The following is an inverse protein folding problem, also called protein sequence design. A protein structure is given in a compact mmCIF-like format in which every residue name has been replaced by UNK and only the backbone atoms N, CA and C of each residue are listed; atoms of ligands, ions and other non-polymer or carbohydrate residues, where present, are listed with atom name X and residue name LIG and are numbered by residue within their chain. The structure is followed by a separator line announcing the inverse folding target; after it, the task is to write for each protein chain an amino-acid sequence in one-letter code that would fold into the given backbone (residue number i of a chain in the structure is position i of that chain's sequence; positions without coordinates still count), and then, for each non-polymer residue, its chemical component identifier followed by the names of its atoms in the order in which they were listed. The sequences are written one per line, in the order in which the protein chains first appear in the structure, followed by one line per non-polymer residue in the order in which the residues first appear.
data_IF_259418455009
#
_entry.id   IF_259418455009
#
_cell.length_a   1.000
_cell.length_b   1.000
_cell.length_c   1.000
_cell.angle_alpha   90.00
_cell.angle_beta   90.00
_cell.angle_gamma   90.00
#
_symmetry.space_group_name_H-M   'P 1'
#
loop_
_entity.id
_entity.type
_entity.pdbx_description
1 polymer ?
#
# COMPACT_ATOMS: atom_id res chain seq x y z
N UNK A 1 -10.72 -10.45 -14.44
CA UNK A 1 -10.50 -10.15 -15.56
C UNK A 1 -10.40 -11.58 -16.41
N UNK A 2 -9.30 -11.91 -15.77
CA UNK A 2 -8.98 -13.48 -16.32
C UNK A 2 -10.34 -14.43 -16.59
N UNK A 3 -11.31 -14.41 -15.08
CA UNK A 3 -12.02 -15.24 -15.25
C UNK A 3 -13.59 -14.86 -16.37
N UNK A 4 -13.42 -13.58 -16.58
CA UNK A 4 -14.19 -13.50 -17.23
C UNK A 4 -13.56 -14.10 -19.40
N UNK A 5 -11.94 -13.90 -19.43
CA UNK A 5 -11.61 -14.78 -20.59
C UNK A 5 -12.24 -16.12 -20.48
N UNK A 6 -11.52 -16.83 -19.33
CA UNK A 6 -12.03 -18.26 -19.09
C UNK A 6 -13.53 -18.60 -19.64
N UNK A 7 -14.81 -17.16 -19.24
CA UNK A 7 -15.85 -17.62 -19.73
C UNK A 7 -16.00 -17.45 -21.19
N UNK A 8 -15.46 -16.49 -21.88
CA UNK A 8 -15.41 -16.17 -23.15
C UNK A 8 -14.77 -17.45 -24.12
N UNK A 9 -13.91 -18.17 -23.56
CA UNK A 9 -13.07 -19.61 -24.16
C UNK A 9 -14.08 -20.21 -24.26
N UNK A 10 -14.94 -20.71 -23.01
CA UNK A 10 -15.60 -21.77 -23.02
C UNK A 10 -17.08 -21.31 -23.70
N UNK A 11 -17.25 -20.47 -24.09
CA UNK A 11 -18.57 -20.07 -24.89
C UNK A 11 -18.11 -19.77 -26.07
N UNK A 12 -16.59 -20.05 -26.69
CA UNK A 12 -16.02 -20.01 -27.83
C UNK A 12 -16.10 -18.75 -28.65
N UNK A 13 -15.85 -17.58 -27.78
CA UNK A 13 -15.64 -16.21 -28.11
C UNK A 13 -14.33 -15.83 -28.31
N UNK A 14 -13.44 -16.53 -27.79
CA UNK A 14 -11.91 -16.80 -28.21
C UNK A 14 -11.54 -18.10 -27.98
N UNK A 15 -10.39 -18.15 -28.64
CA UNK A 15 -10.16 -19.48 -29.01
C UNK A 15 -8.81 -19.63 -27.49
N UNK A 16 -8.88 -20.93 -27.22
CA UNK A 16 -7.98 -21.13 -26.12
C UNK A 16 -6.35 -20.75 -25.76
N UNK A 17 -5.82 -20.54 -27.43
CA UNK A 17 -4.28 -19.52 -27.35
C UNK A 17 -3.86 -18.11 -26.75
N UNK A 18 -5.54 -17.98 -27.27
CA UNK A 18 -5.80 -16.14 -26.52
C UNK A 18 -5.72 -16.22 -25.29
N UNK A 19 -6.52 -17.06 -24.82
CA UNK A 19 -6.79 -17.06 -23.09
C UNK A 19 -5.64 -17.67 -22.57
N UNK A 20 -4.91 -18.57 -22.71
CA UNK A 20 -3.48 -18.52 -22.57
C UNK A 20 -2.52 -17.87 -22.70
N UNK A 21 -2.65 -16.75 -23.75
CA UNK A 21 -1.61 -15.53 -23.91
C UNK A 21 -2.07 -14.34 -22.68
N UNK A 22 -3.70 -14.02 -22.74
CA UNK A 22 -3.92 -13.82 -21.68
C UNK A 22 -3.41 -13.60 -20.01
N UNK A 23 -3.25 -15.28 -19.21
CA UNK A 23 -2.69 -16.09 -18.45
C UNK A 23 -1.45 -15.59 -18.18
N UNK A 24 -0.40 -15.58 -19.46
CA UNK A 24 0.61 -15.21 -18.82
C UNK A 24 1.12 -13.81 -19.41
N UNK A 25 0.14 -12.97 -19.40
CA UNK A 25 0.54 -11.70 -19.61
C UNK A 25 -0.26 -10.51 -19.21
N UNK A 26 -1.12 -11.08 -18.33
CA UNK A 26 -1.89 -10.00 -17.30
C UNK A 26 -1.56 -9.38 -16.32
N UNK A 27 -0.32 -10.23 -15.80
CA UNK A 27 0.28 -9.07 -14.71
C UNK A 27 2.07 -8.99 -15.27
N UNK A 28 1.81 -7.47 -15.12
CA UNK A 28 2.81 -6.82 -15.61
C UNK A 28 4.27 -7.92 -15.20
N UNK A 29 4.22 -7.61 -13.48
CA UNK A 29 5.31 -8.31 -12.77
C UNK A 29 5.01 -9.18 -11.48
N UNK A 30 6.03 -10.22 -11.22
CA UNK A 30 5.82 -11.00 -9.80
C UNK A 30 5.34 -10.13 -8.35
N UNK A 31 5.00 -10.84 -7.88
CA UNK A 31 4.90 -9.66 -6.45
C UNK A 31 3.22 -9.61 -5.98
N UNK A 32 3.84 -8.39 -5.42
CA UNK A 32 2.14 -7.83 -5.21
C UNK A 32 1.25 -7.44 -6.11
N UNK A 33 0.01 -7.42 -6.18
CA UNK A 33 -1.40 -7.34 -6.79
C UNK A 33 -0.90 -6.31 -7.94
N UNK A 34 -1.44 -6.33 -9.20
CA UNK A 34 -0.40 -4.67 -10.00
C UNK A 34 -2.09 -4.09 -10.19
N UNK A 35 -2.74 -3.53 -9.23
CA UNK A 35 -3.46 -2.82 -9.04
C UNK A 35 -3.71 -2.73 -7.35
N UNK A 36 -4.19 -1.75 -6.72
CA UNK A 36 -4.90 -0.89 -5.64
C UNK A 36 -5.86 -1.86 -4.92
N UNK A 37 -5.37 -3.09 -4.48
CA UNK A 37 -5.68 -3.99 -3.46
C UNK A 37 -5.49 -3.90 -2.01
N UNK A 38 -5.48 -5.35 -1.36
CA UNK A 38 -5.18 -5.07 0.14
C UNK A 38 -3.93 -5.39 0.22
N UNK A 39 -3.18 -6.13 -0.85
CA UNK A 39 -1.45 -6.19 -0.49
C UNK A 39 -1.06 -4.81 -0.70
N UNK A 40 -1.23 -4.56 -1.51
CA UNK A 40 -0.95 -3.25 -2.36
C UNK A 40 -1.02 -1.95 -1.17
N UNK A 41 -2.56 -1.68 -0.67
CA UNK A 41 -2.87 -0.99 0.13
C UNK A 41 -2.18 -0.96 1.72
N UNK A 42 -2.16 -2.47 2.68
CA UNK A 42 -1.60 -2.66 2.99
C UNK A 42 0.30 -2.18 3.39
N UNK A 43 0.93 -2.59 2.16
CA UNK A 43 2.49 -1.79 2.16
C UNK A 43 2.61 -1.03 2.34
N UNK A 44 1.49 0.12 1.70
CA UNK A 44 1.79 1.65 1.71
C UNK A 44 1.30 1.92 3.19
N UNK A 45 0.40 1.53 4.11
CA UNK A 45 -0.34 1.75 5.14
C UNK A 45 1.20 1.04 6.62
N UNK A 46 1.94 -0.01 6.11
CA UNK A 46 2.99 0.02 6.69
C UNK A 46 3.90 0.93 6.88
N UNK A 47 4.25 1.39 5.48
CA UNK A 47 5.37 2.46 5.18
C UNK A 47 4.78 3.55 5.96
N UNK A 48 3.48 4.34 5.69
CA UNK A 48 2.88 5.38 6.20
C UNK A 48 2.77 5.34 7.88
N UNK A 49 2.41 3.98 8.91
CA UNK A 49 2.78 4.02 9.92
C UNK A 49 4.26 4.59 10.82
N UNK A 50 5.72 4.10 9.62
CA UNK A 50 6.56 3.69 10.23
C UNK A 50 7.55 3.04 10.44
N UNK A 51 6.46 1.51 10.07
CA UNK A 51 7.18 0.24 10.00
C UNK A 51 7.78 -0.01 8.76
N UNK A 52 7.97 0.23 8.17
CA UNK A 52 8.69 0.02 6.88
C UNK A 52 9.62 1.08 6.82
N UNK A 53 10.88 1.27 5.56
CA UNK A 53 11.63 2.21 5.13
C UNK A 53 11.04 2.81 4.29
N UNK A 54 11.28 3.79 4.55
CA UNK A 54 10.49 4.82 3.41
C UNK A 54 10.83 4.72 1.68
N UNK A 55 9.76 4.76 1.19
CA UNK A 55 9.96 4.54 -0.52
C UNK A 55 10.10 3.32 -0.59
N UNK A 56 10.10 2.26 0.05
CA UNK A 56 10.24 0.53 -0.49
C UNK A 56 8.50 0.08 -0.57
N UNK A 57 7.73 0.70 -0.21
CA UNK A 57 6.25 0.22 -0.56
C UNK A 57 5.89 0.41 -2.18
N UNK A 58 5.71 -1.25 -2.34
CA UNK A 58 5.21 -1.52 -3.92
C UNK A 58 6.71 -1.42 -4.81
N UNK A 59 7.91 -1.57 -4.09
CA UNK A 59 9.03 -1.78 -4.71
C UNK A 59 8.99 -3.27 -6.02
N UNK A 60 8.88 -3.13 -7.37
CA UNK A 60 8.28 -4.97 -7.85
C UNK A 60 9.75 -5.71 -7.62
N UNK A 61 8.88 -7.33 -7.53
CA UNK A 61 9.56 -7.83 -6.98
C UNK A 61 10.96 -8.39 -7.66
N UNK A 62 10.93 -7.88 -8.88
CA UNK A 62 11.89 -7.86 -9.81
C UNK A 62 12.96 -6.84 -10.02
N UNK A 63 12.70 -5.67 -8.97
CA UNK A 63 13.48 -4.67 -8.90
C UNK A 63 14.79 -4.98 -8.07
N UNK A 64 16.10 -4.77 -8.60
CA UNK A 64 17.56 -5.60 -8.56
C UNK A 64 17.56 -4.71 -7.16
N UNK A 65 17.02 -3.24 -7.05
CA UNK A 65 17.11 -2.92 -5.37
C UNK A 65 16.19 -3.55 -4.25
N UNK A 66 15.53 -4.44 -4.40
CA UNK A 66 14.33 -5.29 -3.83
C UNK A 66 15.63 -5.92 -2.77
N UNK A 67 16.67 -6.36 -3.01
CA UNK A 67 17.79 -7.24 -2.49
C UNK A 67 18.17 -6.08 -1.33
N UNK A 68 18.74 -5.03 -1.51
CA UNK A 68 19.40 -3.69 -1.25
C UNK A 68 18.71 -3.33 0.09
N UNK A 69 17.35 -3.23 -0.42
CA UNK A 69 16.18 -2.83 0.76
C UNK A 69 16.13 -3.87 1.86
N UNK A 70 15.82 -5.16 1.76
CA UNK A 70 15.83 -5.90 2.92
C UNK A 70 17.24 -6.09 3.32
N UNK A 71 18.29 -6.19 2.61
CA UNK A 71 19.50 -5.27 3.47
C UNK A 71 19.39 -4.49 4.35
N UNK A 72 19.31 -3.15 3.95
CA UNK A 72 19.09 -2.13 4.58
C UNK A 72 18.06 -2.33 5.79
N UNK A 73 16.52 -2.63 5.74
CA UNK A 73 15.54 -2.70 6.82
C UNK A 73 16.48 -3.94 7.89
N UNK A 74 17.07 -5.11 7.41
CA UNK A 74 17.95 -5.54 8.35
C UNK A 74 18.51 -4.88 9.27
N UNK A 75 18.93 -4.49 8.92
CA UNK A 75 20.23 -3.22 9.28
C UNK A 75 20.28 -2.08 9.89
N UNK A 76 18.52 -1.15 9.13
CA UNK A 76 17.99 -0.69 10.56
C UNK A 76 17.35 -1.12 11.46
N UNK A 77 16.73 -2.30 11.36
CA UNK A 77 16.44 -3.35 12.79
C UNK A 77 16.97 -3.07 14.12
N UNK A 78 18.29 -3.64 13.55
CA UNK A 78 19.69 -3.70 14.56
C UNK A 78 19.91 -2.59 15.07
N UNK A 79 19.81 -1.38 14.48
CA UNK A 79 19.74 0.00 15.27
C UNK A 79 18.66 0.21 16.22
N UNK A 80 17.13 0.24 15.71
CA UNK A 80 16.42 -0.07 16.32
C UNK A 80 16.87 -0.65 17.90
N UNK A 81 16.98 -1.74 17.81
CA UNK A 81 17.36 -2.36 19.27
C UNK A 81 18.41 -2.29 19.87
N UNK A 82 19.59 -1.55 18.98
CA UNK A 82 20.45 -0.92 20.00
C UNK A 82 20.12 -0.06 20.54
N UNK A 83 19.19 0.77 20.05
CA UNK A 83 18.56 2.19 20.94
C UNK A 83 17.86 1.97 21.86
N UNK A 84 16.53 0.82 21.55
CA UNK A 84 15.84 0.38 22.36
C UNK A 84 14.36 0.73 22.04
N UNK A 85 14.85 1.03 20.86
CA UNK A 85 13.45 1.46 20.38
C UNK A 85 12.41 0.11 19.61
N UNK A 86 11.14 0.46 20.22
CA UNK A 86 10.10 -0.69 20.01
C UNK A 86 8.99 0.01 19.04
N UNK A 87 7.94 -0.95 18.35
CA UNK A 87 7.07 -0.67 17.72
C UNK A 87 6.35 0.69 18.54
N UNK A 88 5.99 -0.10 19.45
CA UNK A 88 4.98 0.88 20.46
C UNK A 88 5.76 2.60 20.36
N UNK A 89 6.75 3.16 20.03
CA UNK A 89 7.37 4.44 20.40
C UNK A 89 7.50 4.54 18.94
N UNK A 90 7.34 3.94 17.63
CA UNK A 90 7.08 4.68 16.59
C UNK A 90 5.59 4.70 16.20
N UNK A 91 4.75 3.75 16.28
CA UNK A 91 2.80 3.52 16.57
C UNK A 91 2.24 4.42 17.18
N UNK A 92 2.18 5.28 17.49
CA UNK A 92 1.10 6.78 17.59
C UNK A 92 -0.40 6.65 16.87
N UNK A 93 -1.39 7.35 18.06
CA UNK A 93 -2.61 7.77 16.82
C UNK A 93 -2.58 8.52 15.97
N UNK A 94 -1.50 9.59 15.90
CA UNK A 94 -0.91 10.54 15.12
C UNK A 94 -0.57 9.55 13.70
N UNK A 95 0.60 8.60 13.89
CA UNK A 95 0.71 8.26 12.80
C UNK A 95 0.01 7.30 12.13
N UNK A 96 -1.18 6.50 12.73
CA UNK A 96 -2.45 5.94 12.15
C UNK A 96 -3.33 7.00 11.98
N UNK A 97 -3.77 8.30 12.13
CA UNK A 97 -4.33 9.34 11.53
C UNK A 97 -3.73 9.85 9.86
N UNK A 98 -2.42 9.64 10.06
CA UNK A 98 -1.64 9.84 8.91
C UNK A 98 -1.73 8.74 7.76
N UNK A 99 -1.67 7.66 8.76
CA UNK A 99 -1.98 6.14 7.61
C UNK A 99 -3.21 6.39 7.09
N UNK A 100 -4.50 6.69 7.81
CA UNK A 100 -5.74 6.62 6.97
C UNK A 100 -5.50 8.00 6.14
N UNK A 101 -5.02 9.30 5.94
CA UNK A 101 -5.17 10.13 5.16
C UNK A 101 -4.43 9.61 4.23
N UNK A 102 -3.30 8.88 4.14
CA UNK A 102 -2.52 8.29 2.87
C UNK A 102 -3.48 7.32 2.53
N UNK A 103 -4.28 6.87 3.07
CA UNK A 103 -5.50 5.51 2.84
C UNK A 103 -6.51 6.39 1.52
N UNK A 104 -7.04 7.82 2.31
CA UNK A 104 -7.73 8.35 1.52
C UNK A 104 -7.47 8.66 0.12
N UNK A 105 -5.96 9.32 0.20
CA UNK A 105 -5.19 9.83 -1.12
C UNK A 105 -4.66 8.98 -2.33
N UNK A 106 -4.52 7.60 -1.78
CA UNK A 106 -4.57 6.64 -2.43
C UNK A 106 -6.18 5.99 -2.50
N UNK A 107 -7.08 6.10 -2.62
CA UNK A 107 -8.14 5.50 -2.69
C UNK A 107 -7.89 3.80 -2.12
N UNK A 108 -7.18 3.96 -1.19
CA UNK A 108 -7.16 2.49 -0.55
C UNK A 108 -8.35 0.88 -0.38
N UNK A 109 -7.79 -0.18 -0.17
CA UNK A 109 -8.83 -1.17 -0.43
C UNK A 109 -9.61 -1.04 0.82
N UNK A 110 -10.34 -1.01 0.60
CA UNK A 110 -11.72 -0.91 1.98
C UNK A 110 -11.34 -2.40 3.15
N UNK A 111 -10.40 -2.87 2.73
CA UNK A 111 -10.04 -4.12 3.98
C UNK A 111 -9.02 -3.58 5.22
N UNK A 112 -8.77 -2.26 4.41
CA UNK A 112 -7.80 -1.34 5.57
C UNK A 112 -8.46 -0.86 6.55
N UNK A 113 -9.96 -0.74 6.46
CA UNK A 113 -10.31 -0.43 7.42
C UNK A 113 -11.06 -1.61 8.27
N UNK A 114 -10.63 -2.73 8.19
CA UNK A 114 -10.30 -3.78 9.38
C UNK A 114 -9.11 -4.37 9.66
N UNK A 115 -8.23 -4.24 8.87
CA UNK A 115 -7.11 -4.08 9.23
C UNK A 115 -6.18 -2.89 10.15
N UNK A 116 -6.18 -1.94 9.97
CA UNK A 116 -5.51 -0.91 10.91
C UNK A 116 -6.60 -0.86 12.16
N UNK A 117 -7.93 -0.92 12.54
CA UNK A 117 -8.30 -1.01 13.76
C UNK A 117 -7.56 -2.36 13.97
N UNK A 118 -7.44 -3.15 13.53
CA UNK A 118 -6.85 -4.73 14.39
C UNK A 118 -5.66 -4.07 15.07
N UNK A 119 -4.70 -3.63 13.99
CA UNK A 119 -3.21 -3.49 14.34
C UNK A 119 -3.31 -2.01 15.53
N UNK A 120 -4.39 -1.36 15.81
CA UNK A 120 -4.04 0.01 16.14
C UNK A 120 -5.08 -0.59 17.98
N UNK A 121 -5.53 -2.01 17.92
CA UNK A 121 -6.19 -2.34 18.99
C UNK A 121 -5.13 -2.68 19.44
N UNK A 122 -3.64 -3.42 19.34
CA UNK A 122 -2.62 -4.32 19.94
C UNK A 122 -2.08 -3.36 20.40
N UNK A 123 -2.04 -1.74 20.32
CA UNK A 123 -1.80 -0.42 20.74
C UNK A 123 -2.15 -0.17 21.91
N UNK A 124 -3.35 -0.44 21.86
CA UNK A 124 -4.62 -0.27 22.96
C UNK A 124 -4.84 0.98 22.44
N UNK A 125 -5.21 1.60 20.89
CA UNK A 125 -5.44 3.15 20.13
C UNK A 125 -6.95 2.31 19.76
N UNK A 126 -7.72 3.23 20.21
CA UNK A 126 -8.52 2.91 19.29
C UNK A 126 -8.93 3.89 18.18
N UNK A 127 -9.11 2.91 16.84
CA UNK A 127 -9.86 3.39 15.87
C UNK A 127 -11.30 3.11 15.36
N UNK A 128 -12.33 3.77 15.29
CA UNK A 128 -13.84 3.72 14.68
C UNK A 128 -14.06 3.66 12.96
N UNK A 129 -14.74 3.29 12.68
CA UNK A 129 -15.48 3.41 10.96
C UNK A 129 -15.73 4.91 11.27
N UNK A 130 -15.98 5.68 12.16
CA UNK A 130 -16.72 7.27 12.04
C UNK A 130 -15.25 8.45 11.81
N UNK A 131 -14.14 7.57 12.24
CA UNK A 131 -12.68 8.14 12.09
C UNK A 131 -12.63 8.04 10.88
N UNK A 132 -12.66 7.19 9.74
CA UNK A 132 -12.08 7.01 8.76
C UNK A 132 -13.22 7.52 7.29
N UNK A 133 -14.57 7.73 8.14
CA UNK A 133 -15.30 8.51 7.36
C UNK A 133 -14.61 10.03 7.45
N UNK A 134 -14.80 10.76 8.39
CA UNK A 134 -14.59 12.11 9.28
C UNK A 134 -13.16 12.63 8.31
N UNK A 135 -12.18 11.29 7.93
CA UNK A 135 -11.10 11.86 7.76
C UNK A 135 -10.86 11.88 5.72
N UNK A 136 -11.41 10.95 5.84
CA UNK A 136 -11.75 10.73 4.23
C UNK A 136 -12.73 11.97 3.43
N UNK A 137 -13.34 12.40 4.24
CA UNK A 137 -14.55 13.28 3.73
C UNK A 137 -13.52 14.75 3.28
N UNK A 138 -12.51 14.78 4.19
CA UNK A 138 -11.43 16.10 3.94
C UNK A 138 -9.94 15.62 2.89
N UNK A 139 -9.62 14.50 2.81
CA UNK A 139 -8.96 13.78 1.43
C UNK A 139 -9.24 14.34 0.11
N UNK A 140 -8.21 14.75 -0.74
CA UNK A 140 -8.26 14.31 -2.08
C UNK A 140 -7.75 13.26 -2.57
N UNK A 141 -8.46 12.70 -3.63
CA UNK A 141 -7.96 11.28 -4.42
C UNK A 141 -6.98 12.12 -5.21
N UNK A 142 -5.56 10.86 -5.65
CA UNK A 142 -4.43 12.03 -6.22
C UNK A 142 -4.15 10.70 -7.28
N UNK A 143 -4.19 9.26 -6.76
CA UNK A 143 -4.07 8.15 -7.91
C UNK A 143 -4.89 7.56 -9.05
N UNK A 144 -4.28 7.69 -9.93
CA UNK A 144 -4.87 7.25 -11.00
C UNK A 144 -3.65 5.84 -11.67
N UNK A 145 -4.34 4.38 -9.84
CA UNK A 145 -3.85 3.44 -10.21
C UNK A 145 -5.35 2.27 -10.46
N UNK A 146 -4.97 1.59 -11.46
CA UNK A 146 -6.15 0.22 -10.86
C UNK A 146 -6.54 -0.45 -9.88
N UNK A 147 -7.91 -0.59 -9.54
CA UNK A 147 -8.61 -0.61 -10.61
C UNK A 147 -9.79 0.19 -11.05
N UNK A 148 -9.97 1.04 -10.37
CA UNK A 148 -9.95 2.57 -10.76
C UNK A 148 -10.06 3.46 -11.64
N UNK A 149 -8.48 3.54 -11.63
CA UNK A 149 -7.38 4.31 -12.70
C UNK A 149 -7.01 3.19 -13.62
N UNK A 150 -5.72 4.03 -14.54
CA UNK A 150 -5.31 3.28 -15.70
C UNK A 150 -4.23 2.41 -15.54
N UNK A 151 -3.10 2.78 -14.97
CA UNK A 151 -1.87 2.20 -14.13
C UNK A 151 -1.99 1.07 -13.69
N UNK A 152 -0.74 0.22 -13.75
CA UNK A 152 -0.23 -0.77 -12.54
C UNK A 152 0.22 -0.03 -12.00
N UNK A 153 -0.34 -0.82 -10.19
CA UNK A 153 0.14 -0.60 -9.35
C UNK A 153 1.77 -0.38 -9.04
N UNK A 154 2.18 -0.66 -9.79
CA UNK A 154 4.00 -0.30 -9.57
C UNK A 154 4.41 0.82 -10.05
N UNK A 155 3.48 1.42 -11.19
CA UNK A 155 3.87 2.78 -11.45
C UNK A 155 3.74 3.79 -10.51
N UNK A 156 2.71 3.47 -8.82
CA UNK A 156 2.78 4.16 -7.79
C UNK A 156 4.49 4.50 -7.43
N UNK A 157 5.55 2.96 -7.46
CA UNK A 157 6.46 3.08 -6.76
C UNK A 157 7.49 3.84 -7.69
N UNK A 158 7.59 3.63 -9.05
CA UNK A 158 7.95 4.81 -9.63
C UNK A 158 8.19 6.15 -9.77
N UNK A 159 6.69 6.87 -9.50
CA UNK A 159 5.94 8.09 -9.34
C UNK A 159 6.65 8.70 -7.98
N UNK A 160 7.35 7.67 -7.08
CA UNK A 160 7.92 8.22 -6.15
C UNK A 160 7.40 7.28 -4.48
N UNK A 161 6.14 6.90 -4.49
CA UNK A 161 5.65 6.10 -3.77
C UNK A 161 4.78 7.11 -2.34
N UNK A 162 5.16 6.34 -1.20
CA UNK A 162 4.48 6.88 -0.19
C UNK A 162 4.86 8.38 0.15
N UNK A 163 6.37 8.32 0.16
CA UNK A 163 7.17 9.60 0.28
C UNK A 163 6.45 10.92 -0.52
N UNK A 164 5.87 10.65 -2.08
CA UNK A 164 5.56 11.70 -2.73
C UNK A 164 4.19 11.58 -2.20
N UNK A 165 3.11 10.80 -1.85
CA UNK A 165 2.26 11.02 -1.69
C UNK A 165 2.36 11.79 -0.18
N UNK A 166 2.46 11.54 0.98
CA UNK A 166 2.88 12.28 1.75
C UNK A 166 3.36 13.95 1.80
N UNK A 167 4.23 13.55 0.39
CA UNK A 167 4.55 15.43 0.46
C UNK A 167 3.83 16.24 -0.26
N UNK A 168 2.59 15.85 -1.13
CA UNK A 168 1.79 16.26 -1.47
C UNK A 168 0.29 16.34 -0.67
N UNK A 169 0.12 15.90 0.55
CA UNK A 169 -0.90 15.98 1.45
C UNK A 169 -0.10 16.14 2.78
N UNK A 170 1.16 17.01 3.02
CA UNK A 170 1.41 17.34 4.12
C UNK A 170 0.79 18.56 4.78
N UNK A 171 0.04 19.43 4.55
CA UNK A 171 -0.32 19.75 5.50
C UNK A 171 -1.87 19.35 5.93
N UNK A 172 -2.33 18.29 5.80
CA UNK A 172 -3.08 17.35 6.47
C UNK A 172 -2.09 16.08 7.15
N UNK A 173 -1.48 16.40 7.31
CA UNK A 173 -0.69 15.04 8.02
C UNK A 173 -0.13 15.77 9.44
N UNK A 174 0.30 14.95 10.80
CA UNK A 174 0.75 15.37 11.87
C UNK A 174 2.47 15.53 11.19
N UNK A 175 3.31 16.29 11.72
CA UNK A 175 4.70 16.14 11.13
C UNK A 175 5.50 15.83 12.15
N UNK A 176 5.02 15.65 13.52
CA UNK A 176 5.57 15.69 14.82
C UNK A 176 5.35 14.02 15.20
N UNK A 177 5.24 13.14 13.82
CA UNK A 177 5.68 11.65 14.69
C UNK A 177 6.90 11.14 13.90
N UNK A 178 7.21 9.67 14.17
CA UNK A 178 8.30 9.21 14.05
C UNK A 178 8.28 8.38 12.82
N UNK A 179 8.48 8.03 11.33
CA UNK A 179 8.29 7.32 10.12
C UNK A 179 9.51 6.73 9.89
#
# INVERSE_FOLDING_TARGET
QIGKFDAWEKTGVIPNSQLDYYKHNACPSCGACSFMGTASTMQIMAEALGLMLPGTALMPATAPELKQAAYDAGKQLMELVKKGITAKDIVTKKSFENAIMVHAAISGSTNATMHLPAIAHEFGIEIDADTFDRMHRGAHYLLNIRPSGDWPAQYFYYAGGVPRVMEEIKSMLHLDVMT
#
